data_IF_328790678309
#
_entry.id   IF_328790678309
#
_cell.length_a   1.000
_cell.length_b   1.000
_cell.length_c   1.000
_cell.angle_alpha   90.00
_cell.angle_beta   90.00
_cell.angle_gamma   90.00
#
_symmetry.space_group_name_H-M   'P 1'
#
loop_
_entity.id
_entity.type
_entity.pdbx_description
1 polymer ?
#
# COMPACT_ATOMS: atom_id res chain seq x y z
N UNK A 1 13.08 -6.96 2.62
CA UNK A 1 13.19 -6.22 1.23
C UNK A 1 14.58 -5.05 0.68
N UNK A 2 14.96 -4.33 1.20
CA UNK A 2 16.21 -3.51 0.94
C UNK A 2 17.47 -4.04 0.06
N UNK A 3 17.67 -5.45 0.49
CA UNK A 3 18.56 -6.29 -0.79
C UNK A 3 18.08 -5.94 -1.71
N UNK A 4 16.74 -6.57 -1.70
CA UNK A 4 15.86 -6.52 -3.48
C UNK A 4 16.07 -5.25 -3.92
N UNK A 5 15.53 -3.98 -2.76
CA UNK A 5 15.76 -2.59 -3.62
C UNK A 5 16.79 -2.14 -4.35
N UNK A 6 18.23 -2.66 -3.39
CA UNK A 6 19.54 -2.67 -3.90
C UNK A 6 19.98 -2.55 -5.89
N UNK A 7 19.14 -4.19 -5.83
CA UNK A 7 19.52 -4.63 -6.94
C UNK A 7 18.55 -4.81 -7.82
N UNK A 8 17.78 -3.72 -7.79
CA UNK A 8 16.45 -3.21 -8.83
C UNK A 8 16.95 -2.09 -9.88
N UNK A 9 17.21 -2.77 -10.91
CA UNK A 9 17.17 -2.03 -12.51
C UNK A 9 16.30 -1.42 -12.97
N UNK A 10 14.81 -1.81 -12.92
CA UNK A 10 13.03 -1.59 -12.58
C UNK A 10 12.76 -0.83 -12.05
N UNK A 11 10.89 -0.59 -11.96
CA UNK A 11 10.32 -0.29 -11.29
C UNK A 11 10.26 -1.93 -10.55
N UNK A 12 9.75 -1.77 -9.16
CA UNK A 12 9.57 -2.77 -8.20
C UNK A 12 7.97 -3.09 -7.91
N UNK A 13 7.45 -4.72 -7.60
CA UNK A 13 6.43 -4.45 -7.08
C UNK A 13 6.79 -5.51 -6.21
N UNK A 14 6.04 -5.12 -4.44
CA UNK A 14 6.56 -5.74 -3.48
C UNK A 14 4.92 -6.48 -3.13
N UNK A 15 5.23 -7.86 -2.98
CA UNK A 15 4.42 -8.69 -2.70
C UNK A 15 4.27 -9.74 -1.98
N UNK A 16 3.23 -9.48 -1.01
CA UNK A 16 2.99 -10.83 0.74
C UNK A 16 2.96 -12.04 -0.17
N UNK A 17 3.74 -13.37 0.30
CA UNK A 17 3.57 -14.41 0.07
C UNK A 17 2.02 -15.09 0.46
N UNK A 18 0.99 -14.07 0.98
CA UNK A 18 -0.22 -14.69 1.77
C UNK A 18 -1.31 -13.53 0.99
N UNK A 19 -0.65 -13.06 -0.42
CA UNK A 19 -1.90 -12.98 -1.02
C UNK A 19 -1.86 -13.31 -2.89
N UNK A 20 -2.98 -13.37 -2.96
CA UNK A 20 -3.67 -13.77 -4.06
C UNK A 20 -4.03 -12.41 -4.89
N UNK A 21 -3.69 -12.29 -6.43
CA UNK A 21 -3.34 -11.53 -7.43
C UNK A 21 -4.42 -12.03 -8.50
N UNK A 22 -5.22 -11.44 -9.27
CA UNK A 22 -5.68 -11.36 -10.77
C UNK A 22 -5.23 -11.30 -11.68
N UNK A 23 -5.60 -11.81 -13.04
CA UNK A 23 -4.77 -11.83 -14.34
C UNK A 23 -4.60 -10.53 -14.79
N UNK A 24 -3.45 -9.83 -15.10
CA UNK A 24 -3.49 -8.47 -15.97
C UNK A 24 -2.98 -7.84 -14.10
N UNK A 25 -2.40 -8.25 -13.13
CA UNK A 25 -2.85 -7.24 -11.97
C UNK A 25 -1.35 -6.40 -12.24
N UNK A 26 -0.14 -6.85 -12.67
CA UNK A 26 1.02 -6.35 -12.07
C UNK A 26 0.63 -5.37 -13.86
N UNK A 27 0.51 -5.17 -14.48
CA UNK A 27 0.39 -4.60 -15.52
C UNK A 27 -0.90 -3.16 -14.89
N UNK A 28 -2.00 -3.32 -14.70
CA UNK A 28 -2.73 -2.56 -13.38
C UNK A 28 -2.22 -1.98 -12.59
N UNK A 29 -1.24 -2.46 -11.78
CA UNK A 29 -0.80 -2.03 -10.61
C UNK A 29 0.62 -0.84 -10.96
N UNK A 30 1.13 -1.25 -12.21
CA UNK A 30 2.02 -0.29 -12.20
C UNK A 30 2.04 0.79 -13.49
N UNK A 31 1.20 0.38 -14.16
CA UNK A 31 0.90 1.50 -14.92
C UNK A 31 0.52 3.17 -14.52
N UNK A 32 0.14 3.63 -13.43
CA UNK A 32 0.35 4.82 -12.87
C UNK A 32 1.63 5.23 -12.69
N UNK A 33 2.66 4.48 -12.68
CA UNK A 33 3.83 4.74 -12.25
C UNK A 33 4.94 4.84 -13.89
N UNK A 34 4.50 4.62 -15.17
CA UNK A 34 4.27 4.64 -16.24
C UNK A 34 4.18 5.76 -16.56
N UNK A 35 2.84 6.43 -16.47
CA UNK A 35 2.43 7.28 -16.51
C UNK A 35 2.40 8.43 -16.35
N UNK A 36 3.40 8.81 -15.16
CA UNK A 36 3.45 9.75 -14.01
C UNK A 36 4.61 9.66 -13.45
N UNK A 37 5.55 10.27 -13.88
CA UNK A 37 6.98 10.47 -13.27
C UNK A 37 6.95 10.58 -11.69
N UNK A 38 6.18 11.45 -11.27
CA UNK A 38 5.98 11.72 -9.64
C UNK A 38 5.53 10.88 -8.95
N UNK A 39 4.87 9.34 -9.49
CA UNK A 39 3.95 8.50 -8.72
C UNK A 39 5.25 7.96 -7.84
N UNK A 40 5.29 7.64 -6.77
CA UNK A 40 6.27 7.00 -5.83
C UNK A 40 6.05 5.28 -5.73
N UNK A 41 4.53 5.44 -5.15
CA UNK A 41 3.91 4.11 -4.92
C UNK A 41 2.38 4.13 -5.53
N UNK A 42 2.18 2.42 -5.50
CA UNK A 42 0.73 2.20 -6.31
C UNK A 42 0.47 1.31 -5.23
N UNK A 43 -1.23 1.41 -4.76
CA UNK A 43 -1.41 0.17 -3.98
C UNK A 43 -2.89 -0.27 -4.24
N UNK A 44 -3.37 -1.67 -4.50
CA UNK A 44 -4.89 -2.40 -4.76
C UNK A 44 -5.49 -1.88 -3.97
N UNK A 45 -6.66 -2.59 -4.26
CA UNK A 45 -8.04 -2.79 -3.03
C UNK A 45 -7.64 -3.85 -2.44
N UNK A 46 -7.79 -4.55 -1.21
CA UNK A 46 -8.34 -5.66 -0.83
C UNK A 46 -9.40 -5.64 0.17
N UNK A 47 -9.61 -6.84 0.93
CA UNK A 47 -10.43 -7.26 1.82
C UNK A 47 -9.93 -6.48 3.54
N UNK A 48 -8.74 -6.30 3.25
CA UNK A 48 -7.67 -5.69 4.86
C UNK A 48 -6.74 -5.24 4.79
N UNK A 49 -7.08 -3.97 4.08
CA UNK A 49 -5.74 -3.23 4.14
C UNK A 49 -5.78 -1.39 4.55
N UNK A 50 -6.53 -1.66 5.49
CA UNK A 50 -7.31 -0.13 6.33
C UNK A 50 -7.81 0.68 4.97
N UNK A 51 -6.84 1.85 4.78
CA UNK A 51 -7.14 2.70 3.45
C UNK A 51 -7.16 1.97 2.75
N UNK A 52 -7.25 0.65 2.07
CA UNK A 52 -7.41 0.27 0.36
C UNK A 52 -8.54 -0.31 1.02
N UNK A 53 -9.25 -0.76 1.95
CA UNK A 53 -10.31 -1.67 2.39
C UNK A 53 -11.55 -1.80 1.38
N UNK A 54 -12.32 -2.72 0.67
CA UNK A 54 -13.15 -2.55 0.15
C UNK A 54 -14.10 -4.23 1.07
N UNK A 55 -15.67 -4.13 1.16
CA UNK A 55 -16.25 -2.82 0.49
C UNK A 55 -16.43 -1.93 1.64
N UNK A 56 -16.14 -2.05 2.98
CA UNK A 56 -16.05 -1.39 4.10
C UNK A 56 -15.39 -0.89 4.24
N UNK A 57 -14.99 0.49 3.79
CA UNK A 57 -13.30 1.54 4.24
C UNK A 57 -12.92 1.67 5.26
N UNK A 58 -11.85 1.36 5.65
CA UNK A 58 -11.09 1.33 6.93
C UNK A 58 -11.43 0.44 7.70
N UNK A 59 -11.84 -0.99 7.13
CA UNK A 59 -12.46 -1.59 8.05
C UNK A 59 -11.66 -3.47 7.66
N UNK A 60 -11.92 -4.20 8.62
CA UNK A 60 -11.31 -5.21 8.03
C UNK A 60 -12.46 -6.19 7.71
N UNK A 61 -12.60 -6.64 6.07
CA UNK A 61 -13.86 -7.63 5.62
C UNK A 61 -13.40 -8.75 5.57
N UNK A 62 -14.41 -9.93 5.78
CA UNK A 62 -14.48 -11.09 5.06
C UNK A 62 -14.27 -10.81 3.13
N UNK A 63 -13.82 -11.66 2.61
CA UNK A 63 -13.94 -12.10 1.19
C UNK A 63 -15.37 -12.47 1.15
N UNK A 64 -15.92 -12.23 -0.05
CA UNK A 64 -17.56 -12.18 -0.48
C UNK A 64 -17.03 -13.47 -0.41
N UNK A 65 -18.73 -14.45 0.57
CA UNK A 65 -18.50 -15.99 -0.05
C UNK A 65 -18.97 -16.56 -1.23
N UNK A 66 -18.80 -16.97 -1.56
CA UNK A 66 -18.43 -18.42 -2.72
C UNK A 66 -17.97 -17.47 -4.49
N UNK A 67 -17.79 -16.33 -3.95
CA UNK A 67 -16.83 -15.39 -4.66
C UNK A 67 -15.71 -16.07 -4.95
N UNK A 68 -15.21 -16.56 -6.32
CA UNK A 68 -13.65 -16.45 -6.34
C UNK A 68 -13.10 -14.79 -6.97
N UNK A 69 -11.99 -14.56 -6.65
CA UNK A 69 -10.88 -13.29 -6.96
C UNK A 69 -11.27 -12.32 -7.89
N UNK A 70 -11.22 -13.77 -8.94
CA UNK A 70 -11.64 -13.07 -10.56
C UNK A 70 -12.76 -12.57 -10.84
N UNK A 71 -13.62 -13.25 -10.55
CA UNK A 71 -15.10 -12.59 -10.34
C UNK A 71 -15.19 -11.20 -9.71
N UNK A 72 -14.65 -11.17 -8.22
CA UNK A 72 -15.06 -10.09 -7.62
C UNK A 72 -13.91 -9.13 -8.35
N UNK A 73 -12.53 -8.86 -8.84
CA UNK A 73 -11.62 -8.14 -9.93
C UNK A 73 -12.12 -8.12 -11.39
N UNK A 74 -12.93 -8.54 -11.79
CA UNK A 74 -13.57 -7.92 -13.35
C UNK A 74 -14.65 -7.20 -12.93
N UNK A 75 -15.29 -7.40 -11.82
CA UNK A 75 -16.32 -5.68 -11.80
C UNK A 75 -15.03 -4.65 -11.75
N UNK A 76 -14.24 -4.55 -10.80
CA UNK A 76 -13.02 -3.15 -10.50
C UNK A 76 -12.35 -3.29 -12.01
N UNK A 77 -12.03 -4.23 -12.83
CA UNK A 77 -11.66 -3.77 -14.14
C UNK A 77 -12.22 -2.83 -15.27
N UNK A 78 -13.77 -3.07 -15.01
CA UNK A 78 -14.34 -2.33 -15.39
C UNK A 78 -15.07 -0.63 -14.91
N UNK A 79 -14.27 -0.44 -13.94
CA UNK A 79 -14.07 0.98 -13.50
C UNK A 79 -13.03 2.09 -14.01
N UNK A 80 -13.45 3.06 -14.56
CA UNK A 80 -11.84 3.91 -15.36
C UNK A 80 -11.61 4.49 -14.34
N UNK A 81 -9.94 4.15 -14.05
CA UNK A 81 -9.01 4.57 -12.70
C UNK A 81 -8.50 5.91 -12.79
N UNK A 82 -9.18 6.69 -11.57
CA UNK A 82 -8.93 8.14 -11.18
C UNK A 82 -7.48 8.29 -10.55
N UNK A 83 -6.67 7.03 -10.15
CA UNK A 83 -5.68 6.90 -9.20
C UNK A 83 -5.58 8.08 -8.09
N UNK A 84 -6.97 7.89 -7.47
CA UNK A 84 -6.78 8.91 -6.13
C UNK A 84 -5.21 9.07 -5.05
N UNK A 85 -4.99 10.14 -4.64
CA UNK A 85 -3.86 10.32 -3.50
C UNK A 85 -4.14 9.83 -2.37
N UNK A 86 -3.11 9.05 -1.59
CA UNK A 86 -3.12 8.65 -0.71
C UNK A 86 -1.92 9.04 -0.22
N UNK A 87 -2.03 9.32 1.61
CA UNK A 87 -1.18 9.45 2.51
C UNK A 87 0.13 8.34 2.62
N UNK A 88 -0.32 7.07 2.08
CA UNK A 88 0.79 6.34 2.60
C UNK A 88 0.90 5.41 1.42
N UNK A 89 1.18 4.43 0.98
CA UNK A 89 1.50 2.91 0.33
C UNK A 89 0.73 2.11 1.34
N UNK A 90 0.13 0.68 1.20
CA UNK A 90 0.55 -0.59 2.03
C UNK A 90 1.68 -1.59 1.47
N UNK A 91 2.38 -2.26 2.24
CA UNK A 91 2.98 -3.34 1.80
C UNK A 91 2.74 -4.62 1.53
N UNK A 92 1.23 -5.10 1.53
CA UNK A 92 1.04 -6.12 1.37
C UNK A 92 1.09 -6.52 -0.11
N UNK A 93 0.83 -5.49 -1.52
CA UNK A 93 1.10 -4.88 -2.74
C UNK A 93 1.35 -4.28 -3.12
N UNK A 94 2.45 -3.49 -3.56
CA UNK A 94 2.67 -2.42 -3.37
C UNK A 94 3.52 -1.71 -4.95
N UNK A 95 3.04 -1.12 -5.69
CA UNK A 95 4.54 -1.15 -6.80
C UNK A 95 5.47 0.40 -6.32
N UNK A 96 6.55 0.38 -6.61
CA UNK A 96 7.32 1.25 -6.45
C UNK A 96 8.00 1.48 -7.12
N UNK A 97 8.18 3.30 -7.94
CA UNK A 97 9.10 3.63 -8.78
C UNK A 97 10.90 3.64 -8.76
N UNK A 98 11.70 3.08 -9.03
CA UNK A 98 12.90 3.29 -9.13
C UNK A 98 13.80 4.67 -8.96
N UNK A 99 13.11 5.35 -9.76
CA UNK A 99 13.34 7.10 -9.55
C UNK A 99 13.16 7.18 -8.02
N UNK A 100 11.93 6.85 -7.42
CA UNK A 100 11.57 7.64 -6.46
C UNK A 100 12.33 6.85 -5.43
N UNK A 101 12.56 5.49 -5.59
CA UNK A 101 13.40 4.96 -4.79
C UNK A 101 15.22 5.21 -4.36
N UNK A 102 15.93 5.67 -5.87
CA UNK A 102 16.93 6.04 -6.04
C UNK A 102 17.05 7.95 -5.15
N UNK A 103 16.39 8.39 -5.30
CA UNK A 103 15.52 9.71 -4.61
C UNK A 103 15.75 9.86 -3.02
N UNK A 104 14.73 9.16 -2.90
CA UNK A 104 14.46 9.12 -1.08
C UNK A 104 15.16 7.86 -0.72
N UNK A 105 15.94 6.78 -0.86
CA UNK A 105 16.52 6.09 -0.22
C UNK A 105 15.56 4.63 -0.22
N UNK A 106 16.30 3.63 0.74
CA UNK A 106 16.14 2.51 1.27
C UNK A 106 14.43 2.79 2.26
N UNK A 107 14.10 1.52 2.74
CA UNK A 107 12.98 1.74 3.54
C UNK A 107 14.44 2.06 5.14
N UNK A 108 13.59 2.74 6.75
CA UNK A 108 14.55 2.36 7.72
C UNK A 108 14.53 1.23 8.22
N UNK A 109 15.32 0.44 8.01
CA UNK A 109 15.76 -0.60 8.50
C UNK A 109 15.91 -0.64 10.59
N UNK A 110 16.69 0.57 10.81
CA UNK A 110 17.04 1.30 11.91
C UNK A 110 16.03 1.44 12.82
N UNK A 111 14.88 2.06 12.58
CA UNK A 111 14.09 2.19 13.10
C UNK A 111 12.55 0.88 12.79
N UNK A 112 12.43 0.88 11.73
CA UNK A 112 11.63 -0.27 11.29
C UNK A 112 11.82 -1.88 11.40
N UNK A 113 12.89 -2.71 11.71
CA UNK A 113 13.57 -3.24 10.83
C UNK A 113 13.08 -4.77 11.19
N UNK A 114 11.60 -5.28 11.95
CA UNK A 114 10.87 -6.49 12.06
C UNK A 114 9.40 -5.89 11.26
N UNK A 115 9.17 -4.74 10.61
CA UNK A 115 8.45 -4.71 9.78
C UNK A 115 7.16 -4.09 10.74
N UNK A 116 6.21 -3.05 9.81
CA UNK A 116 5.13 -2.07 10.52
C UNK A 116 5.60 -1.06 10.42
N UNK A 117 5.39 -0.23 9.37
CA UNK A 117 5.90 1.51 9.84
C UNK A 117 6.90 1.49 8.75
N UNK A 118 7.95 0.70 8.40
CA UNK A 118 8.61 0.81 7.02
C UNK A 118 8.29 1.39 5.73
N UNK A 119 7.19 1.17 5.24
CA UNK A 119 6.58 1.52 4.29
C UNK A 119 6.01 2.86 4.24
N UNK A 120 4.99 2.97 5.55
CA UNK A 120 4.88 4.18 6.15
C UNK A 120 6.04 5.51 5.81
N UNK A 121 6.72 5.23 6.74
CA UNK A 121 7.78 6.07 7.17
C UNK A 121 8.33 6.54 5.62
N UNK A 122 8.76 5.42 4.69
CA UNK A 122 9.65 5.73 2.99
C UNK A 122 8.02 6.46 1.96
N UNK A 123 6.86 5.93 2.20
CA UNK A 123 5.64 7.13 1.75
C UNK A 123 5.75 8.67 1.98
N UNK A 124 6.35 8.34 3.31
CA UNK A 124 6.00 9.94 3.67
C UNK A 124 6.97 10.94 3.73
N UNK A 125 8.81 10.20 3.58
CA UNK A 125 9.77 10.81 3.08
C UNK A 125 9.70 10.87 1.43
N UNK A 126 8.98 10.23 0.53
CA UNK A 126 8.46 9.92 -0.95
C UNK A 126 7.55 11.51 -0.84
N UNK A 127 6.44 11.90 -0.37
CA UNK A 127 5.79 12.98 -0.19
C UNK A 127 6.83 14.39 -0.11
N UNK A 128 7.45 14.37 1.27
CA UNK A 128 8.53 15.25 1.47
C UNK A 128 9.17 15.49 0.27
N UNK A 129 9.48 14.22 -0.62
CA UNK A 129 10.66 14.82 -1.94
C UNK A 129 9.77 15.11 -3.30
N UNK A 130 8.19 15.33 -3.33
CA UNK A 130 7.51 15.81 -4.07
C UNK A 130 6.95 14.82 -5.18
N UNK A 131 6.78 13.58 -4.47
CA UNK A 131 5.83 12.19 -5.00
C UNK A 131 4.35 12.56 -4.32
N UNK A 132 4.10 11.34 -4.66
CA UNK A 132 2.33 10.88 -4.92
C UNK A 132 2.83 9.77 -4.38
N UNK A 133 1.76 9.09 -3.58
CA UNK A 133 1.55 7.71 -3.49
C UNK A 133 -0.15 7.67 -4.41
N UNK A 134 -0.47 6.79 -4.52
CA UNK A 134 -1.83 6.96 -5.52
C UNK A 134 -2.27 5.41 -5.22
N UNK A 135 -3.80 5.35 -5.28
CA UNK A 135 -4.74 3.75 -4.91
C UNK A 135 -4.98 3.68 -6.63
N UNK A 136 -4.80 2.40 -6.90
CA UNK A 136 -5.14 1.69 -7.77
C UNK A 136 -6.79 1.24 -7.83
N UNK A 137 -7.45 2.31 -8.32
CA UNK A 137 -9.07 2.09 -7.86
C UNK A 137 -9.69 0.91 -8.78
N UNK A 138 -9.25 0.73 -9.98
CA UNK A 138 -9.46 -0.34 -10.88
C UNK A 138 -8.81 -1.92 -10.76
N UNK A 139 -8.24 -2.18 -9.32
CA UNK A 139 -7.56 -3.36 -9.29
C UNK A 139 -8.04 -3.94 -7.96
N UNK A 140 -8.77 -5.28 -7.45
CA UNK A 140 -8.62 -5.54 -6.74
C UNK A 140 -7.40 -7.25 -6.12
N UNK A 141 -7.40 -7.26 -5.05
CA UNK A 141 -6.22 -8.04 -4.64
C UNK A 141 -6.73 -8.91 -3.47
N UNK A 142 -6.39 -10.36 -3.44
CA UNK A 142 -6.79 -11.11 -1.73
C UNK A 142 -5.77 -10.97 -1.13
N UNK A 143 -5.70 -10.66 -0.03
CA UNK A 143 -4.52 -10.48 0.79
C UNK A 143 -5.45 -11.70 2.34
N UNK A 144 -4.70 -13.07 2.00
CA UNK A 144 -4.98 -13.81 3.19
C UNK A 144 -4.70 -13.38 4.79
N UNK A 145 -5.45 -13.02 4.93
CA UNK A 145 -5.06 -12.22 6.51
C UNK A 145 -4.54 -13.17 7.77
N UNK A 146 -3.06 -13.44 7.80
CA UNK A 146 -3.02 -14.60 8.90
C UNK A 146 -1.84 -14.49 9.59
N UNK A 147 -1.27 -13.22 9.87
CA UNK A 147 -0.12 -12.36 10.34
C UNK A 147 0.91 -13.14 10.32
N UNK A 148 2.21 -12.91 10.11
CA UNK A 148 3.66 -13.44 9.70
C UNK A 148 4.00 -13.24 11.36
N UNK A 149 2.90 -12.68 12.73
CA UNK A 149 3.86 -12.86 14.21
C UNK A 149 2.51 -12.74 14.70
N UNK A 150 3.09 -14.03 16.50
CA UNK A 150 2.52 -13.20 17.60
C UNK A 150 1.63 -12.62 17.64
N UNK A 151 0.28 -12.59 18.31
CA UNK A 151 -0.12 -11.57 18.66
C UNK A 151 0.44 -10.62 19.77
N UNK A 152 0.64 -10.51 20.60
CA UNK A 152 1.15 -10.17 21.40
C UNK A 152 2.81 -9.30 20.66
N UNK A 153 3.47 -9.78 19.95
CA UNK A 153 4.47 -9.37 19.44
C UNK A 153 4.50 -8.72 18.30
N UNK A 154 3.09 -8.79 17.74
CA UNK A 154 2.70 -7.98 16.63
C UNK A 154 2.42 -6.35 17.25
N UNK A 155 1.38 -6.65 18.46
CA UNK A 155 0.89 -5.44 19.57
C UNK A 155 2.24 -4.41 20.00
N UNK A 156 2.77 -4.83 20.21
CA UNK A 156 4.29 -4.42 20.77
C UNK A 156 5.01 -3.60 19.42
N UNK A 157 5.16 -4.31 18.71
CA UNK A 157 5.92 -3.54 16.90
C UNK A 157 5.05 -2.68 16.39
N UNK A 158 3.95 -2.69 16.41
CA UNK A 158 3.14 -1.42 16.29
C UNK A 158 2.72 -0.67 16.85
N UNK A 159 2.97 -0.71 18.53
CA UNK A 159 3.16 0.49 18.90
C UNK A 159 4.17 0.98 19.00
N UNK A 160 5.52 0.63 18.89
CA UNK A 160 6.88 0.46 18.90
C UNK A 160 6.89 1.74 17.90
N UNK A 161 6.24 1.33 16.66
CA UNK A 161 6.93 1.95 15.58
C UNK A 161 5.80 2.91 15.40
N UNK A 162 4.43 2.84 15.52
CA UNK A 162 4.20 4.06 15.50
C UNK A 162 4.54 5.30 16.33
N UNK A 163 5.31 5.07 17.52
CA UNK A 163 6.00 6.16 18.20
C UNK A 163 6.98 6.58 17.34
N UNK A 164 7.56 5.68 16.82
CA UNK A 164 8.98 6.30 15.69
C UNK A 164 8.04 7.15 14.56
N UNK A 165 7.30 6.76 14.04
CA UNK A 165 6.84 7.21 12.77
C UNK A 165 6.29 8.52 13.19
N UNK A 166 5.40 8.71 14.37
CA UNK A 166 5.12 10.08 14.29
C UNK A 166 6.22 11.03 14.61
N UNK A 167 6.96 11.06 15.46
CA UNK A 167 8.29 11.58 15.94
C UNK A 167 9.01 11.66 14.21
N UNK A 168 9.08 11.12 13.54
CA UNK A 168 9.55 11.59 12.03
C UNK A 168 8.86 12.29 11.62
N UNK A 169 7.12 11.59 11.57
CA UNK A 169 6.31 12.32 10.95
C UNK A 169 5.34 12.57 11.53
N UNK A 170 4.88 13.88 12.28
CA UNK A 170 3.78 14.63 13.17
C UNK A 170 2.61 14.31 12.75
N UNK A 171 2.34 14.64 11.70
CA UNK A 171 0.87 14.84 10.48
C UNK A 171 0.36 13.88 9.74
N UNK A 172 1.04 12.52 10.06
CA UNK A 172 1.16 10.93 9.63
C UNK A 172 -0.65 10.59 10.39
N UNK A 173 -0.91 10.87 11.37
CA UNK A 173 -2.22 10.41 11.99
C UNK A 173 -3.00 11.54 11.58
N UNK A 174 -3.10 12.62 11.32
CA UNK A 174 -4.23 13.40 10.84
C UNK A 174 -4.12 13.40 9.25
N UNK A 175 -3.30 12.70 8.66
CA UNK A 175 -3.64 12.78 7.06
C UNK A 175 -4.28 11.91 6.83
N UNK A 176 -3.83 10.70 7.48
CA UNK A 176 -4.45 9.02 7.24
C UNK A 176 -6.10 9.42 8.25
N UNK A 177 -6.12 9.99 9.27
CA UNK A 177 -7.58 10.11 9.77
C UNK A 177 -8.53 10.95 8.42
N UNK A 178 -7.82 12.11 7.91
CA UNK A 178 -8.52 13.25 6.91
C UNK A 178 -8.88 12.23 5.97
N UNK A 179 -7.56 11.68 5.59
CA UNK A 179 -8.16 10.17 4.05
C UNK A 179 -9.66 9.76 4.32
N UNK A 180 -9.45 9.14 5.89
CA UNK A 180 -10.66 8.29 6.05
C UNK A 180 -11.74 8.71 6.19
N UNK A 181 -11.50 9.98 6.82
CA UNK A 181 -12.79 10.62 6.65
C UNK A 181 -13.43 11.72 5.32
N UNK A 182 -12.71 11.80 4.35
CA UNK A 182 -13.26 11.88 2.89
C UNK A 182 -13.26 11.02 2.28
N UNK A 183 -12.62 9.83 2.55
CA UNK A 183 -13.24 8.62 1.34
C UNK A 183 -13.43 8.84 0.50
N UNK A 184 -12.10 9.15 -0.49
CA UNK A 184 -11.58 9.24 -1.83
C UNK A 184 -12.55 8.38 -2.83
N UNK A 185 -12.14 6.81 -2.10
CA UNK A 185 -12.33 6.01 -2.82
C UNK A 185 -13.99 5.23 -3.22
N UNK A 186 -15.20 6.03 -2.52
CA UNK A 186 -16.37 5.66 -2.18
C UNK A 186 -16.80 6.05 -3.67
N UNK A 187 -16.09 6.84 -4.54
CA UNK A 187 -17.18 6.88 -6.07
C UNK A 187 -16.98 5.52 -6.38
N UNK A 188 -16.12 4.45 -6.06
CA UNK A 188 -16.23 2.97 -7.02
C UNK A 188 -17.01 2.25 -6.33
#
# INVERSE_FOLDING_TARGET
VNRALKMAENHVALVNTDVEVPEEWLERLMLPIFAKEKIATTTPFTTCGTICSFPDFCRDNKLFEGMPLWEIDDEFRMIRPQYPAMPTGVGFCMGMNLKAIREVGLLDEENFGKGYGEENDWCQRAIAAGYENVHVDNLFVYHKHGGSFPSEEKQRLLKEHSDALLRKHPDYNKDTADYCRRDPLRPV
#
